data_IF_822471028130
#
_entry.id   IF_822471028130
#
_cell.length_a   1.000
_cell.length_b   1.000
_cell.length_c   1.000
_cell.angle_alpha   90.00
_cell.angle_beta   90.00
_cell.angle_gamma   90.00
#
_symmetry.space_group_name_H-M   'P 1'
#
loop_
_entity.id
_entity.type
_entity.pdbx_description
1 polymer ?
#
# COMPACT_ATOMS: atom_id res chain seq x y z
N UNK A 1 -14.90 -55.05 11.45
CA UNK A 1 -15.51 -53.57 10.46
C UNK A 1 -15.90 -52.54 11.16
N UNK A 2 -15.06 -51.68 11.41
CA UNK A 2 -14.77 -50.63 12.19
C UNK A 2 -15.01 -49.53 10.64
N UNK A 3 -16.40 -49.28 10.31
CA UNK A 3 -16.55 -48.07 9.62
C UNK A 3 -16.59 -46.73 10.58
N UNK A 4 -15.16 -46.24 10.03
CA UNK A 4 -14.93 -44.71 10.07
C UNK A 4 -15.77 -43.53 9.96
N UNK A 5 -16.20 -42.76 10.46
CA UNK A 5 -16.81 -41.26 10.52
C UNK A 5 -15.98 -40.53 8.99
N UNK A 6 -16.93 -39.98 8.22
CA UNK A 6 -16.71 -39.03 7.10
C UNK A 6 -17.72 -37.80 7.86
N UNK A 7 -16.71 -37.38 8.94
CA UNK A 7 -16.98 -35.58 8.70
C UNK A 7 -16.98 -34.82 7.34
N UNK A 8 -17.85 -34.26 6.88
CA UNK A 8 -18.04 -33.24 5.43
C UNK A 8 -17.37 -32.28 6.26
N UNK A 9 -16.73 -31.71 5.08
CA UNK A 9 -16.00 -30.56 4.94
C UNK A 9 -16.82 -29.38 4.43
N UNK A 10 -16.74 -28.48 5.92
CA UNK A 10 -18.17 -27.27 5.19
C UNK A 10 -16.71 -26.60 4.17
N UNK A 11 -17.69 -26.30 3.15
CA UNK A 11 -17.22 -25.58 2.01
C UNK A 11 -17.20 -23.91 2.64
N UNK A 12 -15.91 -23.75 2.65
CA UNK A 12 -15.42 -22.37 3.04
C UNK A 12 -15.92 -21.44 2.00
N UNK A 13 -17.40 -20.68 2.36
CA UNK A 13 -17.60 -19.60 1.51
C UNK A 13 -16.37 -18.68 1.09
N UNK A 14 -16.22 -18.63 -0.05
CA UNK A 14 -15.51 -17.17 -0.39
C UNK A 14 -16.32 -16.26 -0.31
N UNK A 15 -16.26 -15.65 0.56
CA UNK A 15 -16.60 -14.08 0.74
C UNK A 15 -16.08 -13.58 -0.32
N UNK A 16 -17.08 -13.05 -1.47
CA UNK A 16 -16.71 -12.15 -2.44
C UNK A 16 -16.33 -10.56 -1.97
N UNK A 17 -14.89 -10.49 -1.40
CA UNK A 17 -14.18 -9.32 -1.23
C UNK A 17 -15.26 -7.58 -2.18
N UNK A 18 -15.80 -7.18 -1.03
CA UNK A 18 -16.30 -5.97 -1.75
C UNK A 18 -15.13 -5.13 -2.52
N UNK A 19 -15.34 -4.99 -3.80
CA UNK A 19 -13.96 -4.55 -4.53
C UNK A 19 -14.55 -3.10 -5.12
N UNK A 20 -13.82 -1.61 -5.42
CA UNK A 20 -13.76 -1.10 -5.98
C UNK A 20 -12.75 -1.57 -7.25
N UNK A 21 -12.94 -0.98 -8.49
CA UNK A 21 -11.60 -0.86 -9.18
C UNK A 21 -11.71 0.30 -10.18
N UNK A 22 -10.09 0.49 -10.06
CA UNK A 22 -9.87 1.87 -11.25
C UNK A 22 -9.29 0.92 -12.31
N UNK A 23 -9.18 1.61 -13.61
CA UNK A 23 -9.45 0.91 -15.00
C UNK A 23 -8.26 1.78 -16.06
N UNK A 24 -7.44 1.79 -16.50
CA UNK A 24 -7.14 2.63 -17.86
C UNK A 24 -6.28 1.60 -18.57
N UNK A 25 -5.70 2.23 -19.88
CA UNK A 25 -5.15 1.24 -20.41
C UNK A 25 -3.62 0.64 -20.42
N UNK A 26 -3.27 1.29 -19.04
CA UNK A 26 -2.09 0.74 -18.69
C UNK A 26 -2.22 0.29 -17.25
N UNK A 27 -3.47 0.81 -16.70
CA UNK A 27 -3.21 -0.26 -15.29
C UNK A 27 -4.99 -0.57 -15.19
N UNK A 28 -4.94 -1.80 -14.33
CA UNK A 28 -5.58 -2.34 -13.35
C UNK A 28 -5.64 -2.05 -12.10
N UNK A 29 -6.12 -1.09 -10.83
CA UNK A 29 -6.00 -1.28 -9.63
C UNK A 29 -7.07 -1.71 -8.64
N UNK A 30 -7.24 -2.80 -7.93
CA UNK A 30 -8.23 -3.10 -7.35
C UNK A 30 -8.06 -2.31 -6.10
N UNK A 31 -9.17 -2.38 -5.36
CA UNK A 31 -9.16 -1.66 -3.89
C UNK A 31 -10.11 -2.40 -3.30
N UNK A 32 -9.56 -2.41 -1.65
CA UNK A 32 -10.79 -3.66 -0.53
C UNK A 32 -11.84 -2.31 -0.69
N UNK A 33 -13.07 -2.13 -0.50
CA UNK A 33 -14.05 -1.22 -0.17
C UNK A 33 -14.36 -1.47 1.18
N UNK A 34 -13.51 -2.41 2.11
CA UNK A 34 -13.89 -1.78 3.34
C UNK A 34 -12.81 -1.27 3.99
N UNK A 35 -11.14 -1.40 3.42
CA UNK A 35 -10.54 -0.74 4.25
C UNK A 35 -9.39 0.12 3.79
N UNK A 36 -10.26 0.76 2.27
CA UNK A 36 -9.77 1.74 1.00
C UNK A 36 -8.14 1.14 1.15
N UNK A 37 -7.71 0.08 1.07
CA UNK A 37 -6.40 -0.31 1.06
C UNK A 37 -6.22 -0.71 -0.91
N UNK A 38 -5.21 -0.92 -1.42
CA UNK A 38 -5.01 -1.27 -2.56
C UNK A 38 -4.60 -2.72 -2.49
N UNK A 39 -5.60 -3.72 -3.26
CA UNK A 39 -4.93 -5.36 -3.16
C UNK A 39 -5.37 -5.85 -4.35
N UNK A 40 -4.64 -4.89 -5.22
CA UNK A 40 -4.05 -5.36 -6.72
C UNK A 40 -3.61 -4.34 -7.24
N UNK A 41 -2.48 -4.33 -8.17
CA UNK A 41 -2.08 -3.68 -8.70
C UNK A 41 -1.39 -4.38 -10.30
N UNK A 42 -2.00 -4.10 -11.39
CA UNK A 42 -1.40 -4.77 -12.21
C UNK A 42 -1.75 -4.20 -13.90
N UNK A 43 -0.77 -4.56 -14.79
CA UNK A 43 -0.18 -3.89 -15.78
C UNK A 43 -1.58 -4.74 -16.70
N UNK A 44 -2.24 -3.93 -17.62
CA UNK A 44 -3.36 -4.33 -18.35
C UNK A 44 -2.94 -4.57 -19.82
N UNK A 45 -1.40 -4.16 -20.10
CA UNK A 45 -0.79 -4.35 -21.25
C UNK A 45 0.52 -5.53 -21.08
N UNK A 46 0.58 -6.33 -20.16
CA UNK A 46 1.18 -7.47 -19.87
C UNK A 46 0.87 -8.78 -20.59
N UNK A 47 1.90 -8.69 -21.74
CA UNK A 47 1.62 -10.33 -22.59
C UNK A 47 1.66 -11.34 -22.12
N UNK A 48 0.38 -11.59 -21.31
CA UNK A 48 0.51 -13.16 -20.70
C UNK A 48 0.68 -13.11 -19.15
N UNK A 49 1.24 -11.84 -19.05
CA UNK A 49 1.94 -11.81 -16.85
C UNK A 49 0.40 -10.97 -16.71
N UNK A 50 -0.32 -12.17 -15.42
CA UNK A 50 -0.81 -11.27 -14.72
C UNK A 50 -0.07 -11.11 -13.36
N UNK A 51 0.49 -10.43 -13.63
CA UNK A 51 1.37 -10.10 -12.24
C UNK A 51 0.76 -8.88 -11.49
N UNK A 52 1.06 -9.09 -10.26
CA UNK A 52 0.44 -8.40 -9.33
C UNK A 52 1.88 -7.89 -8.60
N UNK A 53 1.73 -6.29 -8.64
CA UNK A 53 2.77 -5.92 -8.45
C UNK A 53 3.00 -5.50 -6.72
N UNK A 54 2.12 -5.88 -6.29
CA UNK A 54 1.62 -5.36 -4.42
C UNK A 54 1.13 -7.03 -4.15
N UNK A 55 1.74 -7.15 -2.69
CA UNK A 55 1.32 -8.06 -2.13
C UNK A 55 -0.62 -8.14 -1.83
N UNK A 56 -1.01 -9.60 -2.52
CA UNK A 56 -2.16 -9.30 -2.55
C UNK A 56 -2.55 -10.74 -1.59
N UNK A 57 -4.09 -10.92 -1.04
CA UNK A 57 -5.04 -11.79 -0.43
C UNK A 57 -4.24 -13.58 -0.88
N UNK A 58 -4.22 -13.37 -2.38
CA UNK A 58 -4.24 -14.49 -3.38
C UNK A 58 -2.66 -14.81 -3.61
N UNK A 59 -1.71 -13.53 -3.87
CA UNK A 59 -0.20 -13.86 -4.00
C UNK A 59 0.45 -14.22 -2.47
N UNK A 60 -0.25 -13.02 -1.30
CA UNK A 60 0.68 -13.00 -0.42
C UNK A 60 0.18 -13.60 1.22
N UNK A 61 -1.12 -14.92 1.17
CA UNK A 61 -1.73 -14.89 2.18
C UNK A 61 -1.29 -14.81 3.50
N UNK A 62 -0.01 -14.67 3.53
CA UNK A 62 0.87 -14.44 4.89
C UNK A 62 0.60 -13.07 5.25
N UNK A 63 0.64 -12.29 4.42
CA UNK A 63 0.40 -10.74 4.49
C UNK A 63 -0.67 -10.13 5.27
N UNK A 64 -0.20 -9.57 6.69
CA UNK A 64 -0.86 -9.03 7.73
C UNK A 64 -1.87 -8.09 7.17
N UNK A 65 -3.85 -8.20 7.30
CA UNK A 65 -4.68 -7.55 6.78
C UNK A 65 -4.01 -5.71 6.84
N UNK A 66 -3.56 -5.68 8.36
CA UNK A 66 -3.33 -4.02 8.30
C UNK A 66 -2.23 -3.82 7.65
N UNK A 67 -1.12 -4.25 6.64
CA UNK A 67 0.01 -3.84 6.44
C UNK A 67 -0.06 -4.00 4.45
N UNK A 68 -1.54 -4.24 4.39
CA UNK A 68 -2.19 -3.77 3.03
C UNK A 68 -1.18 -2.38 2.39
N UNK A 69 -1.30 -2.00 1.07
CA UNK A 69 -1.01 -0.84 0.33
C UNK A 69 -2.04 -0.05 0.49
N UNK A 70 -1.26 1.08 1.02
CA UNK A 70 -1.55 2.73 1.47
C UNK A 70 -1.75 2.79 3.08
N UNK A 71 -2.27 1.14 3.69
CA UNK A 71 -2.47 1.59 4.85
C UNK A 71 -1.46 1.62 5.88
N UNK A 72 -1.12 2.10 7.45
CA UNK A 72 0.30 2.85 7.62
C UNK A 72 -0.58 3.41 9.05
N UNK A 73 0.78 3.90 9.31
CA UNK A 73 0.63 4.82 10.81
C UNK A 73 0.98 5.82 11.07
N UNK A 74 0.52 6.59 11.99
CA UNK A 74 1.59 7.90 12.64
C UNK A 74 1.47 8.04 14.18
N UNK A 75 2.06 8.30 14.91
CA UNK A 75 2.82 8.71 15.93
C UNK A 75 2.36 9.73 16.15
N UNK A 76 1.25 9.82 17.26
CA UNK A 76 0.55 10.91 17.59
C UNK A 76 1.29 11.73 18.92
N UNK A 77 2.48 11.26 19.18
CA UNK A 77 2.85 11.74 20.72
C UNK A 77 2.46 10.44 21.98
N UNK A 78 3.05 11.30 23.20
CA UNK A 78 3.63 10.41 24.44
C UNK A 78 1.99 10.03 24.85
N UNK A 79 1.39 11.09 24.58
CA UNK A 79 -0.38 10.77 25.08
C UNK A 79 -1.26 9.74 24.71
N UNK A 80 -0.50 9.76 23.58
CA UNK A 80 -1.27 8.39 22.80
C UNK A 80 -0.64 6.80 22.64
N UNK A 81 -0.63 6.26 24.07
CA UNK A 81 -0.08 5.21 24.48
C UNK A 81 0.29 4.01 23.00
N UNK A 82 0.11 4.54 21.72
CA UNK A 82 0.24 3.75 20.32
C UNK A 82 0.20 4.44 19.54
N UNK A 83 0.80 4.17 18.32
CA UNK A 83 0.65 4.51 17.09
C UNK A 83 -0.68 4.46 16.58
N UNK A 84 -1.39 5.26 15.98
CA UNK A 84 -2.43 4.99 15.12
C UNK A 84 -2.00 4.77 14.41
N UNK A 85 -3.28 3.37 13.62
CA UNK A 85 -3.05 2.79 12.38
C UNK A 85 -4.47 3.18 11.70
N UNK A 86 -4.27 3.40 10.51
CA UNK A 86 -5.65 4.19 9.81
C UNK A 86 -5.74 2.50 9.07
N UNK A 87 -6.82 2.21 9.14
CA UNK A 87 -7.64 0.34 8.66
C UNK A 87 -9.01 0.39 8.63
N UNK A 88 -9.88 1.81 8.93
CA UNK A 88 -11.26 2.06 9.25
C UNK A 88 -11.33 3.05 8.55
N UNK A 89 -11.65 3.72 7.55
CA UNK A 89 -11.99 4.71 6.71
C UNK A 89 -13.68 4.57 6.73
N UNK A 90 -13.57 6.42 6.72
CA UNK A 90 -14.62 6.71 6.56
C UNK A 90 -14.27 6.98 4.42
N UNK A 91 -15.64 6.21 4.00
CA UNK A 91 -15.28 6.35 2.30
C UNK A 91 -16.30 7.30 1.80
N UNK A 92 -16.04 8.22 1.28
CA UNK A 92 -16.81 9.36 0.28
C UNK A 92 -16.88 8.47 -1.06
N UNK A 93 -18.17 8.65 -1.51
CA UNK A 93 -18.54 8.25 -2.75
C UNK A 93 -18.41 8.37 -3.96
N UNK A 94 -17.44 9.18 -4.03
CA UNK A 94 -16.33 9.96 -5.47
C UNK A 94 -15.66 8.47 -6.14
N UNK A 95 -16.43 7.56 -6.55
CA UNK A 95 -15.44 6.22 -6.74
C UNK A 95 -16.17 6.61 -8.16
N UNK A 96 -14.85 6.84 -9.49
CA UNK A 96 -15.11 6.70 -10.79
C UNK A 96 -14.45 5.52 -11.10
N UNK A 97 -14.59 5.12 -12.41
CA UNK A 97 -13.60 4.54 -13.03
C UNK A 97 -12.07 4.89 -13.03
N UNK A 98 -11.96 5.81 -12.70
CA UNK A 98 -10.84 6.36 -12.33
C UNK A 98 -10.17 7.09 -11.48
N UNK A 99 -11.16 7.30 -10.69
CA UNK A 99 -10.71 7.70 -9.60
C UNK A 99 -11.38 7.13 -8.02
N UNK A 100 -10.62 7.14 -7.04
CA UNK A 100 -10.99 6.47 -5.56
C UNK A 100 -10.66 7.52 -4.75
N UNK A 101 -11.46 7.78 -3.41
CA UNK A 101 -11.39 9.05 -2.49
C UNK A 101 -11.57 8.46 -0.89
N UNK A 102 -10.75 8.57 0.06
CA UNK A 102 -11.07 7.87 1.44
C UNK A 102 -10.62 8.53 2.12
N UNK A 103 -11.16 8.91 3.58
CA UNK A 103 -10.69 9.67 5.03
C UNK A 103 -10.67 8.81 5.52
N UNK A 104 -9.81 8.63 6.68
CA UNK A 104 -9.50 8.25 7.60
C UNK A 104 -9.07 8.95 9.15
N UNK A 105 -9.72 8.87 9.82
CA UNK A 105 -9.59 9.52 11.32
C UNK A 105 -9.21 9.53 12.57
N UNK A 106 -8.08 10.05 13.23
CA UNK A 106 -8.21 9.61 14.50
C UNK A 106 -7.76 10.63 15.67
N UNK A 107 -8.16 11.23 16.60
CA UNK A 107 -7.99 11.92 17.51
C UNK A 107 -7.93 12.68 16.75
N UNK A 108 -6.88 13.91 16.55
CA UNK A 108 -6.89 15.20 15.96
C UNK A 108 -6.21 15.21 14.43
N UNK A 109 -6.10 13.86 14.04
CA UNK A 109 -5.42 13.61 12.49
C UNK A 109 -6.59 13.03 11.99
N UNK A 110 -6.70 14.26 10.87
CA UNK A 110 -7.71 12.75 9.36
C UNK A 110 -6.76 13.36 7.96
N UNK A 111 -6.67 11.78 7.83
CA UNK A 111 -5.79 11.68 6.64
C UNK A 111 -6.85 11.50 5.18
N UNK A 112 -6.57 11.91 4.48
CA UNK A 112 -7.10 12.38 3.11
C UNK A 112 -6.20 10.92 2.25
N UNK A 113 -6.51 10.24 1.18
CA UNK A 113 -6.39 9.62 0.61
C UNK A 113 -6.93 9.39 -1.10
N UNK A 114 -6.31 10.95 -1.95
CA UNK A 114 -7.03 10.18 -3.19
C UNK A 114 -5.99 9.29 -4.21
N UNK A 115 -6.80 8.81 -5.26
CA UNK A 115 -6.40 7.69 -6.03
C UNK A 115 -7.20 8.71 -6.95
N UNK A 116 -6.30 8.70 -8.48
CA UNK A 116 -6.54 8.59 -10.15
C UNK A 116 -5.99 8.18 -10.94
N UNK A 117 -6.86 7.83 -11.98
CA UNK A 117 -5.43 7.09 -12.89
C UNK A 117 -5.66 8.25 -14.11
N UNK A 118 -4.53 8.36 -15.09
CA UNK A 118 -4.54 9.58 -16.27
C UNK A 118 -4.26 8.69 -17.14
N UNK A 119 -5.10 9.01 -18.22
CA UNK A 119 -4.94 8.15 -19.35
C UNK A 119 -4.44 8.76 -20.44
N UNK A 120 -3.71 10.52 -20.29
CA UNK A 120 -2.99 10.68 -20.91
C UNK A 120 -1.35 10.59 -20.91
N UNK A 121 -1.05 10.54 -19.58
CA UNK A 121 0.42 9.93 -19.20
C UNK A 121 0.30 8.22 -18.80
N UNK A 122 -0.60 7.59 -19.00
CA UNK A 122 -0.91 6.37 -18.88
C UNK A 122 -0.18 6.15 -17.12
N UNK A 123 -0.32 6.67 -16.59
CA UNK A 123 -0.19 6.70 -14.89
C UNK A 123 -1.23 6.66 -13.67
N UNK A 124 -0.88 6.25 -12.57
CA UNK A 124 -1.36 5.75 -11.32
C UNK A 124 -1.05 6.80 -10.64
N UNK A 125 -1.60 7.79 -9.69
CA UNK A 125 -0.86 8.71 -8.81
C UNK A 125 -1.96 8.33 -7.35
N UNK A 126 -0.87 8.90 -6.49
CA UNK A 126 -1.92 8.58 -5.31
C UNK A 126 -1.25 9.97 -3.96
N UNK A 127 -2.24 10.39 -3.61
CA UNK A 127 -1.93 11.68 -2.94
C UNK A 127 -2.53 11.32 -1.59
N UNK A 128 -1.37 11.94 -0.40
CA UNK A 128 -2.10 11.27 0.76
C UNK A 128 -1.93 12.64 1.74
N UNK A 129 -2.94 12.95 1.93
CA UNK A 129 -3.34 14.49 2.82
C UNK A 129 -3.41 14.34 3.77
N UNK A 130 -2.45 14.87 4.61
CA UNK A 130 -2.41 15.03 6.60
C UNK A 130 -3.30 16.29 6.82
N UNK A 131 -4.44 16.23 7.59
CA UNK A 131 -4.49 17.67 8.34
C UNK A 131 -4.94 17.42 9.26
N UNK A 132 -4.37 18.36 10.40
CA UNK A 132 -4.74 18.58 11.59
C UNK A 132 -6.19 19.08 11.84
N UNK A 133 -7.37 18.32 12.73
CA UNK A 133 -8.33 18.91 12.91
C UNK A 133 -8.26 19.23 14.77
N UNK A 134 -7.54 18.91 15.03
CA UNK A 134 -7.99 19.14 16.23
C UNK A 134 -7.19 20.96 16.77
N UNK A 135 -7.12 21.29 17.66
CA UNK A 135 -7.09 22.62 18.83
C UNK A 135 -5.49 23.23 18.89
N UNK A 136 -5.11 21.91 19.23
CA UNK A 136 -3.89 22.19 19.09
C UNK A 136 -2.84 21.70 18.00
N UNK A 137 -1.40 21.88 18.51
CA UNK A 137 -0.29 21.79 17.34
C UNK A 137 0.06 20.28 17.27
N UNK A 138 0.10 19.30 16.38
CA UNK A 138 0.29 18.21 15.69
C UNK A 138 1.88 17.93 15.26
N UNK A 139 2.60 17.69 16.37
CA UNK A 139 3.99 17.66 15.71
C UNK A 139 3.96 16.20 15.28
N UNK A 140 4.39 16.02 14.09
CA UNK A 140 4.60 14.94 13.06
C UNK A 140 6.06 15.26 12.82
N UNK A 141 6.50 15.84 12.89
CA UNK A 141 7.74 16.74 12.92
C UNK A 141 8.80 15.68 13.21
N UNK A 142 10.07 15.14 12.72
CA UNK A 142 11.34 14.84 12.77
C UNK A 142 11.55 13.73 14.28
N UNK A 143 10.94 13.55 15.26
CA UNK A 143 11.09 13.11 16.40
C UNK A 143 11.89 11.82 15.93
N UNK A 144 11.27 10.70 15.28
CA UNK A 144 11.85 9.45 15.11
C UNK A 144 11.99 9.12 13.88
N UNK A 145 12.20 9.70 12.53
CA UNK A 145 12.28 9.50 11.20
C UNK A 145 11.54 8.36 10.87
N UNK A 146 10.68 7.68 11.57
CA UNK A 146 9.56 6.94 11.45
C UNK A 146 8.29 6.93 12.41
N UNK A 147 7.95 8.08 12.15
CA UNK A 147 6.67 8.55 13.02
C UNK A 147 5.45 7.66 12.31
N UNK A 148 5.67 8.13 10.70
CA UNK A 148 4.84 8.06 10.37
C UNK A 148 4.87 7.04 8.94
N UNK A 149 4.39 6.11 8.95
CA UNK A 149 4.65 4.83 7.45
C UNK A 149 3.80 4.54 6.84
N UNK A 150 3.28 4.99 5.31
CA UNK A 150 2.77 4.34 4.54
C UNK A 150 3.04 2.83 4.25
N UNK A 151 2.41 1.63 4.35
CA UNK A 151 2.98 0.23 3.61
C UNK A 151 2.75 0.46 1.91
N UNK A 152 4.04 0.00 1.68
CA UNK A 152 4.31 -0.42 0.51
C UNK A 152 4.37 -1.72 0.44
N UNK A 153 3.52 -3.03 0.30
CA UNK A 153 3.75 -4.14 0.34
C UNK A 153 4.35 -4.67 -1.12
N UNK A 154 5.06 -4.05 -1.80
CA UNK A 154 6.10 -4.59 -2.80
C UNK A 154 6.14 -5.91 -3.07
N UNK A 155 5.29 -6.71 -4.18
CA UNK A 155 5.69 -8.15 -4.37
C UNK A 155 7.17 -8.91 -4.71
N UNK A 156 8.16 -8.30 -4.12
CA UNK A 156 9.11 -8.97 -4.06
C UNK A 156 9.63 -9.85 -2.89
N UNK A 157 9.06 -11.40 -3.43
CA UNK A 157 8.96 -12.69 -2.81
C UNK A 157 9.99 -13.71 -3.72
N UNK A 158 10.32 -14.44 -2.98
CA UNK A 158 11.50 -15.62 -3.43
C UNK A 158 10.55 -16.86 -3.46
N UNK A 159 9.41 -17.29 -3.50
CA UNK A 159 8.60 -18.07 -3.71
C UNK A 159 9.32 -19.49 -4.02
N UNK A 160 9.28 -19.87 -5.52
CA UNK A 160 9.93 -20.90 -6.27
C UNK A 160 10.35 -20.45 -7.69
N UNK A 161 11.13 -21.17 -8.14
CA UNK A 161 11.52 -20.64 -9.45
C UNK A 161 10.82 -20.23 -10.68
N UNK A 162 9.97 -20.88 -10.93
CA UNK A 162 8.86 -20.69 -12.01
C UNK A 162 7.95 -19.57 -11.41
N UNK A 163 7.68 -19.33 -10.71
CA UNK A 163 6.96 -18.37 -10.01
C UNK A 163 7.56 -16.67 -10.12
N UNK A 164 8.59 -17.32 -9.30
CA UNK A 164 9.69 -15.99 -9.30
C UNK A 164 9.60 -15.54 -10.48
N UNK A 165 9.94 -15.74 -11.77
CA UNK A 165 10.76 -15.64 -12.66
C UNK A 165 9.12 -15.18 -13.64
N UNK A 166 8.27 -15.18 -12.96
CA UNK A 166 6.80 -14.84 -14.24
C UNK A 166 6.18 -14.38 -13.33
N UNK A 167 5.76 -13.77 -11.75
CA UNK A 167 4.90 -13.16 -11.26
C UNK A 167 5.43 -12.43 -9.96
N UNK A 168 6.89 -11.91 -9.65
CA UNK A 168 7.67 -11.36 -9.12
C UNK A 168 8.26 -10.34 -9.21
N UNK A 169 8.96 -9.52 -8.43
CA UNK A 169 9.82 -8.13 -8.75
C UNK A 169 10.91 -7.90 -8.12
N UNK A 170 12.09 -8.00 -8.46
CA UNK A 170 12.92 -7.10 -7.39
C UNK A 170 12.67 -5.51 -7.24
N UNK A 171 12.51 -5.06 -5.98
CA UNK A 171 12.15 -3.74 -5.52
C UNK A 171 13.72 -2.89 -5.31
N UNK A 172 14.16 -2.17 -6.41
CA UNK A 172 15.25 -1.04 -6.00
C UNK A 172 14.42 0.61 -5.46
N UNK A 173 14.80 0.14 -4.01
CA UNK A 173 14.38 1.51 -3.40
C UNK A 173 15.70 2.51 -2.68
N UNK A 174 15.09 3.89 -3.02
CA UNK A 174 15.71 5.28 -3.06
C UNK A 174 14.76 5.63 -2.00
N UNK A 175 14.66 5.63 -0.89
CA UNK A 175 13.95 6.55 -0.08
C UNK A 175 14.15 7.52 0.81
N UNK A 176 15.42 7.37 0.66
CA UNK A 176 16.06 8.80 1.58
C UNK A 176 16.67 9.68 0.95
N UNK A 177 15.85 10.02 -0.18
CA UNK A 177 16.42 10.88 -1.33
C UNK A 177 15.38 12.35 -0.89
N UNK A 178 14.81 12.40 0.07
CA UNK A 178 14.10 13.57 0.08
C UNK A 178 13.19 13.56 -0.51
N UNK A 179 13.00 14.46 -1.30
CA UNK A 179 11.61 14.76 -2.49
C UNK A 179 11.98 14.14 -3.75
N UNK A 180 13.36 13.61 -4.10
CA UNK A 180 13.62 13.28 -5.35
C UNK A 180 13.76 11.28 -5.02
N UNK A 181 12.71 10.67 -4.13
CA UNK A 181 12.60 9.59 -3.94
C UNK A 181 11.79 8.69 -4.87
N UNK A 182 12.61 7.33 -4.91
CA UNK A 182 11.62 6.83 -6.32
C UNK A 182 12.04 5.00 -5.67
N UNK A 183 11.05 4.53 -6.14
CA UNK A 183 11.21 2.79 -6.09
C UNK A 183 11.31 2.01 -8.16
N UNK A 184 11.78 1.45 -8.02
CA UNK A 184 11.78 0.86 -9.51
C UNK A 184 11.43 -0.19 -9.41
N UNK A 185 10.50 -1.19 -9.44
CA UNK A 185 9.97 -2.77 -9.52
C UNK A 185 10.33 -3.46 -11.02
N UNK A 186 11.45 -4.03 -10.89
CA UNK A 186 11.60 -5.26 -11.80
C UNK A 186 11.26 -6.62 -12.02
N UNK A 187 10.86 -7.00 -12.89
CA UNK A 187 9.75 -8.27 -12.91
C UNK A 187 11.15 -9.10 -13.28
N UNK A 188 11.23 -10.08 -12.13
CA UNK A 188 12.78 -10.70 -12.05
C UNK A 188 12.73 -11.94 -13.00
N UNK A 189 11.75 -12.47 -14.13
CA UNK A 189 12.49 -12.82 -15.08
C UNK A 189 12.70 -12.08 -16.60
N UNK A 190 12.85 -10.94 -16.70
CA UNK A 190 12.88 -9.96 -17.34
C UNK A 190 11.96 -9.73 -18.32
N UNK A 191 10.83 -10.24 -18.46
CA UNK A 191 9.64 -10.37 -19.65
C UNK A 191 8.75 -8.83 -19.34
N UNK A 192 9.03 -8.29 -20.71
CA UNK A 192 8.22 -7.45 -20.88
C UNK A 192 8.08 -5.82 -19.87
N UNK A 193 7.08 -5.29 -18.92
CA UNK A 193 7.31 -4.08 -18.33
C UNK A 193 8.13 -4.07 -16.76
N UNK A 194 8.39 -3.01 -16.77
CA UNK A 194 8.83 -2.91 -15.19
C UNK A 194 8.09 -1.88 -14.64
N UNK A 195 7.65 -1.49 -13.32
CA UNK A 195 6.60 -0.47 -12.84
C UNK A 195 7.87 0.74 -11.99
N UNK A 196 7.28 1.78 -12.42
CA UNK A 196 8.39 2.72 -11.40
C UNK A 196 7.60 3.22 -10.86
N UNK A 197 8.03 3.97 -9.84
CA UNK A 197 6.72 5.14 -8.30
C UNK A 197 8.12 5.74 -8.36
N UNK A 198 7.38 7.30 -8.24
CA UNK A 198 8.33 8.62 -8.13
C UNK A 198 7.56 9.55 -6.95
N UNK A 199 7.96 10.14 -6.28
CA UNK A 199 7.61 10.79 -5.32
C UNK A 199 7.38 12.17 -6.17
N UNK A 200 6.10 13.24 -5.99
CA UNK A 200 5.71 14.13 -7.51
C UNK A 200 5.52 15.33 -6.45
N UNK A 201 5.04 14.67 -4.71
CA UNK A 201 5.43 16.16 -4.22
C UNK A 201 5.41 15.32 -2.55
N UNK A 202 5.92 16.22 -1.65
CA UNK A 202 6.60 15.87 -0.22
C UNK A 202 8.20 15.56 -0.60
N UNK A 203 8.43 14.42 0.39
CA UNK A 203 9.75 14.10 0.66
C UNK A 203 9.22 12.67 1.92
N UNK A 204 10.39 11.91 1.41
CA UNK A 204 10.38 10.91 1.84
C UNK A 204 11.79 10.51 3.12
N UNK A 205 11.61 10.10 4.57
CA UNK A 205 12.75 10.16 5.41
C UNK A 205 13.45 8.99 5.06
N UNK A 206 13.03 7.84 4.45
CA UNK A 206 13.60 6.79 4.04
C UNK A 206 12.56 5.63 4.35
N UNK A 207 12.91 4.21 4.44
CA UNK A 207 12.08 2.66 4.26
C UNK A 207 12.73 1.75 5.70
N UNK A 208 11.11 0.96 5.91
CA UNK A 208 11.42 -0.32 6.89
C UNK A 208 11.13 -1.23 6.01
N UNK A 209 11.66 -2.42 6.66
CA UNK A 209 11.22 -3.53 6.22
C UNK A 209 10.20 -4.55 7.80
N UNK A 210 8.85 -4.53 7.53
CA UNK A 210 8.40 -4.90 8.71
C UNK A 210 8.20 -7.38 7.86
N UNK A 211 7.23 -7.53 8.83
CA UNK A 211 6.92 -9.23 8.69
C UNK A 211 8.02 -9.67 8.04
N UNK A 212 9.28 -10.34 8.23
CA UNK A 212 10.06 -11.30 8.13
C UNK A 212 10.09 -11.97 9.53
N UNK A 213 9.52 -13.27 9.40
CA UNK A 213 9.73 -14.37 10.48
C UNK A 213 10.55 -15.45 9.96
N UNK A 214 10.29 -16.86 10.99
CA UNK A 214 10.67 -17.63 11.03
C UNK A 214 9.93 -18.78 9.94
N UNK A 215 8.77 -18.22 9.81
CA UNK A 215 8.00 -18.88 8.47
C UNK A 215 8.18 -18.09 7.65
N UNK A 216 8.75 -17.33 6.94
CA UNK A 216 9.26 -16.87 5.95
C UNK A 216 10.49 -16.37 5.53
N UNK A 217 11.47 -16.75 6.63
CA UNK A 217 13.02 -17.14 6.86
C UNK A 217 13.49 -15.85 5.47
N UNK A 218 13.99 -16.20 4.24
CA UNK A 218 14.83 -15.06 3.59
C UNK A 218 14.06 -15.51 2.04
N UNK A 219 12.45 -16.04 1.93
CA UNK A 219 12.02 -16.44 0.74
C UNK A 219 10.80 -14.82 0.49
N UNK A 220 11.00 -14.09 1.29
CA UNK A 220 10.33 -12.95 1.26
C UNK A 220 11.36 -11.85 1.60
N UNK A 221 11.03 -10.70 1.15
CA UNK A 221 11.88 -9.24 1.34
C UNK A 221 11.61 -8.53 2.23
N UNK A 222 9.94 -8.95 3.06
CA UNK A 222 8.85 -8.66 3.98
C UNK A 222 8.23 -7.75 3.60
N UNK A 223 7.64 -6.71 4.16
CA UNK A 223 6.81 -5.56 3.85
C UNK A 223 7.02 -4.72 3.64
N UNK A 224 7.30 -3.55 3.09
CA UNK A 224 7.80 -2.61 2.79
C UNK A 224 6.72 -1.56 3.74
N UNK A 225 8.07 -0.23 3.96
CA UNK A 225 6.69 0.53 4.57
C UNK A 225 7.82 1.89 4.01
N UNK A 226 7.13 2.85 3.35
CA UNK A 226 8.05 4.31 2.91
C UNK A 226 7.76 5.36 4.32
N UNK A 227 8.27 6.10 4.91
CA UNK A 227 8.18 7.00 5.64
C UNK A 227 8.67 7.97 5.43
N UNK A 228 7.12 9.13 4.91
CA UNK A 228 6.38 10.48 4.70
C UNK A 228 7.49 11.47 5.80
N UNK A 229 8.14 12.41 5.63
CA UNK A 229 8.36 13.55 6.83
C UNK A 229 7.38 14.53 6.23
N UNK A 230 6.53 14.52 7.24
CA UNK A 230 5.26 15.85 7.20
C UNK A 230 6.08 16.89 8.86
N UNK A 231 5.72 18.13 8.33
CA UNK A 231 6.00 19.41 9.28
C UNK A 231 4.93 18.78 10.53
N UNK A 232 5.22 19.81 11.56
CA UNK A 232 3.84 19.76 12.26
C UNK A 232 2.74 20.70 11.99
N UNK A 233 1.84 20.60 11.71
CA UNK A 233 0.68 20.99 11.92
C UNK A 233 0.11 22.36 12.55
N UNK A 234 -0.50 23.17 12.61
CA UNK A 234 -1.34 23.75 13.34
C UNK A 234 -2.37 23.66 13.28
N UNK A 235 -3.67 24.06 13.94
CA UNK A 235 -4.98 24.02 13.90
C UNK A 235 -5.46 24.43 12.54
N UNK A 236 -6.02 23.04 11.79
CA UNK A 236 -6.71 22.86 10.97
C UNK A 236 -5.50 23.33 9.49
N UNK A 237 -4.01 23.23 9.70
CA UNK A 237 -3.33 23.07 8.24
C UNK A 237 -3.30 21.49 7.60
N UNK A 238 -2.37 21.23 7.00
CA UNK A 238 -2.32 20.22 6.20
C UNK A 238 -1.17 20.22 5.09
N UNK A 239 -0.38 19.28 4.94
CA UNK A 239 0.44 18.39 4.80
C UNK A 239 0.40 17.31 3.43
N UNK A 240 0.92 17.67 2.14
CA UNK A 240 0.97 16.39 1.68
C UNK A 240 2.04 15.65 1.30
N UNK A 241 1.81 14.24 0.98
CA UNK A 241 2.70 13.44 -0.02
C UNK A 241 1.79 13.20 -1.29
N UNK A 242 2.41 13.01 -2.66
CA UNK A 242 1.86 12.24 -3.74
C UNK A 242 3.39 11.73 -4.14
N UNK A 243 2.84 10.60 -5.25
CA UNK A 243 3.88 9.60 -5.61
C UNK A 243 2.83 9.04 -7.09
N UNK A 244 3.45 8.82 -7.96
CA UNK A 244 2.75 8.44 -9.54
C UNK A 244 4.18 7.39 -10.13
N UNK A 245 3.12 6.06 -10.15
CA UNK A 245 2.91 4.99 -10.73
C UNK A 245 2.84 4.74 -12.13
N UNK A 246 4.05 4.14 -13.03
CA UNK A 246 4.04 4.53 -14.73
C UNK A 246 4.98 3.12 -14.83
#
# INVERSE_FOLDING_TARGET
MKLLHLWAASSASCATIARASLLSSDFQVDIDDVTGALVGLRDTQGNGSFMNWVGSPTDTPWLPLGSRWGLGFADLGPDFLHRFYWRDPQISANTSRASHAVSYTAGSLRLDVDRYLSEEDGSFTERYTFVNKGNESLNLAEAKSHAIAVYTPFNDHYTNTSDAIRNRAHAHVWANGGANAWVKMDQMGGFGRNLGLVLTKGSLAGYSIESRDIVTMSNTRGVFLLHPTIPTLQPGESASIEWTLF
#
